data_IF_596985325158
#
_entry.id   IF_596985325158
#
_cell.length_a   1.000
_cell.length_b   1.000
_cell.length_c   1.000
_cell.angle_alpha   90.00
_cell.angle_beta   90.00
_cell.angle_gamma   90.00
#
_symmetry.space_group_name_H-M   'P 1'
#
loop_
_entity.id
_entity.type
_entity.pdbx_description
1 polymer ?
#
# COMPACT_ATOMS: atom_id res chain seq x y z
N UNK A 1 -26.40 -3.08 65.79
CA UNK A 1 -26.78 -3.17 64.06
C UNK A 1 -26.02 -2.24 63.71
N UNK A 2 -25.19 -2.88 62.81
CA UNK A 2 -24.59 -2.62 61.89
C UNK A 2 -24.94 -0.82 61.19
N UNK A 3 -24.11 0.67 61.34
CA UNK A 3 -24.66 1.31 60.84
C UNK A 3 -24.14 1.33 59.09
N UNK A 4 -25.45 1.39 58.50
CA UNK A 4 -25.51 1.54 57.24
C UNK A 4 -24.64 3.14 56.66
N UNK A 5 -24.68 3.88 57.76
CA UNK A 5 -24.71 5.38 56.94
C UNK A 5 -22.70 5.25 57.20
N UNK A 6 -22.39 4.86 58.08
CA UNK A 6 -20.34 4.37 58.41
C UNK A 6 -20.07 3.69 57.35
N UNK A 7 -20.83 2.48 56.91
CA UNK A 7 -20.39 1.94 56.43
C UNK A 7 -20.35 2.11 54.45
N UNK A 8 -21.61 3.13 54.15
CA UNK A 8 -21.76 3.84 53.06
C UNK A 8 -20.51 4.92 52.80
N UNK A 9 -20.20 5.30 54.22
CA UNK A 9 -19.43 6.48 54.20
C UNK A 9 -17.57 6.08 53.72
N UNK A 10 -17.68 4.79 54.42
CA UNK A 10 -16.19 3.81 54.22
C UNK A 10 -15.84 3.51 53.11
N UNK A 11 -16.97 2.54 52.54
CA UNK A 11 -16.86 2.59 51.00
C UNK A 11 -17.01 3.28 50.07
N UNK A 12 -17.43 4.33 49.90
CA UNK A 12 -17.14 6.24 49.51
C UNK A 12 -15.66 6.67 49.53
N UNK A 13 -15.00 6.74 50.13
CA UNK A 13 -14.06 7.29 50.58
C UNK A 13 -12.88 6.47 49.95
N UNK A 14 -13.55 4.73 49.97
CA UNK A 14 -12.05 3.69 49.91
C UNK A 14 -12.41 3.60 48.26
N UNK A 15 -13.38 4.45 47.93
CA UNK A 15 -13.86 4.36 46.10
C UNK A 15 -13.12 5.27 46.01
N UNK A 16 -13.27 6.72 46.31
CA UNK A 16 -12.53 7.71 45.79
C UNK A 16 -10.90 7.89 46.31
N UNK A 17 -10.37 7.06 46.65
CA UNK A 17 -8.84 6.56 47.09
C UNK A 17 -8.39 5.92 46.29
N UNK A 18 -9.43 5.13 45.71
CA UNK A 18 -8.34 3.76 44.30
C UNK A 18 -8.04 5.14 43.77
N UNK A 19 -6.35 4.37 43.25
CA UNK A 19 -5.88 4.77 42.18
C UNK A 19 -5.63 4.16 40.95
N UNK A 20 -5.98 2.76 41.01
CA UNK A 20 -5.87 1.98 40.11
C UNK A 20 -7.33 0.76 40.16
N UNK A 21 -7.66 0.59 38.48
CA UNK A 21 -9.14 -0.02 38.54
C UNK A 21 -8.61 -1.32 39.33
N UNK A 22 -7.68 -2.10 39.08
CA UNK A 22 -7.41 -3.28 40.13
C UNK A 22 -7.67 -2.93 42.07
N UNK A 23 -7.61 -1.90 42.04
CA UNK A 23 -7.98 -1.39 43.62
C UNK A 23 -9.35 -1.45 43.60
N UNK A 24 -9.80 -0.61 42.30
CA UNK A 24 -11.45 -0.54 42.47
C UNK A 24 -12.22 -1.71 42.62
N UNK A 25 -11.48 -2.77 41.99
CA UNK A 25 -12.17 -4.58 42.20
C UNK A 25 -11.87 -5.21 43.09
N UNK A 26 -10.77 -4.71 43.81
CA UNK A 26 -10.23 -5.10 45.35
C UNK A 26 -11.94 -4.84 46.38
N UNK A 27 -12.23 -3.39 45.95
CA UNK A 27 -13.29 -2.93 46.88
C UNK A 27 -14.03 -3.31 46.38
N UNK A 28 -14.53 -3.42 45.40
CA UNK A 28 -15.77 -4.32 44.88
C UNK A 28 -16.26 -5.81 44.86
N UNK A 29 -15.15 -6.82 45.52
CA UNK A 29 -15.16 -8.01 46.17
C UNK A 29 -15.55 -7.65 47.86
N UNK A 30 -14.67 -6.82 47.99
CA UNK A 30 -14.94 -6.84 49.48
C UNK A 30 -16.28 -6.05 50.12
N UNK A 31 -16.99 -5.48 49.42
CA UNK A 31 -18.30 -4.77 49.24
C UNK A 31 -19.62 -5.86 48.79
N UNK A 32 -19.56 -6.45 47.30
CA UNK A 32 -20.11 -6.27 46.89
C UNK A 32 -20.19 -8.31 46.59
N UNK A 33 -18.89 -8.86 46.73
CA UNK A 33 -18.56 -10.52 46.71
C UNK A 33 -19.28 -11.47 47.33
N UNK A 34 -19.07 -12.67 46.93
CA UNK A 34 -19.63 -13.62 48.20
C UNK A 34 -19.92 -13.45 49.69
N UNK A 35 -18.54 -13.08 50.15
CA UNK A 35 -18.72 -12.82 51.53
C UNK A 35 -18.47 -11.17 51.50
N UNK A 36 -18.89 -10.38 51.12
CA UNK A 36 -18.74 -8.93 51.08
C UNK A 36 -19.56 -8.45 51.95
N UNK A 37 -19.16 -7.10 52.58
CA UNK A 37 -19.91 -6.35 53.74
C UNK A 37 -21.29 -6.09 53.19
N UNK A 38 -21.70 -5.72 51.70
CA UNK A 38 -23.21 -5.64 51.40
C UNK A 38 -24.01 -6.89 51.13
N UNK A 39 -23.21 -7.79 50.34
CA UNK A 39 -23.64 -9.17 50.57
C UNK A 39 -23.89 -9.90 52.06
N UNK A 40 -23.67 -9.39 53.13
CA UNK A 40 -23.59 -10.41 54.21
C UNK A 40 -24.85 -9.72 54.98
N UNK A 41 -25.25 -8.00 54.33
CA UNK A 41 -25.90 -7.53 55.02
C UNK A 41 -27.52 -7.88 53.88
N UNK A 42 -27.01 -8.46 52.92
CA UNK A 42 -28.58 -8.73 52.13
C UNK A 42 -28.92 -10.00 52.28
N UNK A 43 -27.96 -11.21 52.78
CA UNK A 43 -27.91 -12.56 53.56
C UNK A 43 -29.04 -12.30 54.67
N UNK A 44 -28.55 -11.23 55.90
CA UNK A 44 -29.23 -11.15 56.79
C UNK A 44 -30.47 -10.63 56.64
N UNK A 45 -31.49 -10.32 55.44
CA UNK A 45 -32.81 -9.79 55.23
C UNK A 45 -33.49 -10.96 55.30
N UNK A 46 -32.65 -12.38 54.80
CA UNK A 46 -33.74 -13.87 55.00
C UNK A 46 -34.21 -14.31 56.00
N UNK A 47 -33.40 -13.59 57.17
CA UNK A 47 -34.11 -13.84 58.28
C UNK A 47 -34.87 -12.99 59.36
N UNK A 48 -34.72 -11.57 58.43
CA UNK A 48 -35.69 -10.80 59.15
C UNK A 48 -37.22 -11.20 59.28
N UNK A 49 -38.05 -10.39 59.89
CA UNK A 49 -39.89 -10.73 59.95
C UNK A 49 -40.09 -9.61 58.95
N UNK A 50 -41.26 -9.88 58.61
CA UNK A 50 -42.09 -9.10 57.46
C UNK A 50 -42.30 -7.67 57.52
N UNK A 51 -41.78 -7.37 58.83
CA UNK A 51 -42.54 -5.34 59.32
C UNK A 51 -41.08 -5.28 59.00
N UNK A 52 -39.72 -5.63 59.64
CA UNK A 52 -38.31 -5.39 59.52
C UNK A 52 -38.04 -5.24 58.04
N UNK A 53 -38.02 -6.37 57.17
CA UNK A 53 -37.88 -6.53 56.06
C UNK A 53 -38.56 -5.12 54.93
N UNK A 54 -39.56 -4.83 56.37
CA UNK A 54 -40.48 -3.42 54.70
C UNK A 54 -39.53 -2.43 55.02
N UNK A 55 -38.42 -2.00 56.18
CA UNK A 55 -38.28 -1.16 56.60
C UNK A 55 -36.81 -0.82 56.10
N UNK A 56 -36.14 -1.95 56.50
CA UNK A 56 -34.37 -2.39 56.57
C UNK A 56 -34.33 -2.52 54.84
N UNK A 57 -35.16 -3.56 54.23
CA UNK A 57 -34.58 -3.85 52.44
C UNK A 57 -34.62 -2.12 51.72
N UNK A 58 -35.54 -1.39 51.85
CA UNK A 58 -34.85 -0.49 50.73
C UNK A 58 -33.57 -0.10 51.32
N UNK A 59 -33.37 0.29 52.45
CA UNK A 59 -31.97 0.91 53.08
C UNK A 59 -30.62 -0.05 52.14
N UNK A 60 -30.62 -1.38 53.12
CA UNK A 60 -29.77 -2.15 52.02
C UNK A 60 -29.52 -2.01 50.68
N UNK A 61 -30.86 -2.48 49.90
CA UNK A 61 -30.83 -2.51 48.48
C UNK A 61 -30.06 -1.01 47.78
N UNK A 62 -31.05 0.45 48.50
CA UNK A 62 -30.55 1.67 48.27
C UNK A 62 -28.49 2.01 48.48
N UNK A 63 -28.32 1.61 49.73
CA UNK A 63 -27.05 1.19 49.30
C UNK A 63 -26.20 0.40 48.61
N UNK A 64 -26.69 -0.71 48.58
CA UNK A 64 -25.51 -1.43 47.50
C UNK A 64 -25.85 -0.75 45.84
N UNK A 65 -26.84 -0.07 45.71
CA UNK A 65 -27.25 0.72 44.32
C UNK A 65 -26.13 1.85 44.19
N UNK A 66 -25.88 2.81 45.61
CA UNK A 66 -25.22 3.59 45.58
C UNK A 66 -23.83 3.73 45.26
N UNK A 67 -23.37 2.31 46.26
CA UNK A 67 -22.25 2.13 46.41
C UNK A 67 -21.71 1.06 45.05
N UNK A 68 -22.35 0.63 44.09
CA UNK A 68 -22.56 -0.45 42.45
C UNK A 68 -22.04 0.89 41.80
N UNK A 69 -22.84 2.27 41.57
CA UNK A 69 -22.59 3.10 40.78
C UNK A 69 -21.65 3.73 40.89
N UNK A 70 -21.05 4.36 42.20
CA UNK A 70 -20.12 4.75 42.43
C UNK A 70 -18.48 3.91 41.96
N UNK A 71 -18.55 2.62 42.57
CA UNK A 71 -17.51 1.56 42.02
C UNK A 71 -17.71 1.48 40.35
N UNK A 72 -18.54 1.81 39.59
CA UNK A 72 -18.84 1.62 38.34
C UNK A 72 -18.04 2.65 37.87
N UNK A 73 -18.74 4.24 38.13
CA UNK A 73 -18.18 5.48 37.80
C UNK A 73 -16.61 5.48 37.66
N UNK A 74 -16.48 5.68 39.11
CA UNK A 74 -14.67 5.27 39.54
C UNK A 74 -14.12 4.66 38.61
N UNK A 75 -14.18 3.19 38.32
CA UNK A 75 -13.54 2.03 37.38
C UNK A 75 -13.21 2.69 35.89
N UNK A 76 -14.09 3.69 35.53
CA UNK A 76 -14.66 3.92 34.03
C UNK A 76 -13.76 5.30 34.35
N UNK A 77 -13.92 5.88 35.08
CA UNK A 77 -13.01 7.02 34.94
C UNK A 77 -11.11 6.64 35.04
N UNK A 78 -10.83 5.60 35.66
CA UNK A 78 -9.37 5.21 35.85
C UNK A 78 -9.11 4.51 34.50
N UNK A 79 -9.98 3.55 34.48
CA UNK A 79 -9.53 2.93 32.79
C UNK A 79 -9.79 3.83 31.61
N UNK A 80 -10.52 5.18 31.63
CA UNK A 80 -10.36 6.18 30.59
C UNK A 80 -8.87 6.74 30.64
N UNK A 81 -8.47 6.99 31.94
CA UNK A 81 -7.24 7.68 32.40
C UNK A 81 -5.95 7.18 31.84
N UNK A 82 -6.14 6.13 32.06
CA UNK A 82 -5.02 4.60 31.83
C UNK A 82 -5.00 4.99 30.07
N UNK A 83 -6.18 4.54 29.55
CA UNK A 83 -6.40 4.59 27.91
C UNK A 83 -6.01 6.11 27.01
N UNK A 84 -6.29 6.87 27.57
CA UNK A 84 -5.70 8.60 27.43
C UNK A 84 -4.14 8.71 27.67
N UNK A 85 -3.25 8.06 28.69
CA UNK A 85 -1.99 8.21 29.07
C UNK A 85 -1.26 7.44 27.83
N UNK A 86 -2.20 5.92 28.06
CA UNK A 86 -1.45 5.33 26.62
C UNK A 86 -1.45 5.85 25.61
N UNK A 87 -3.07 6.29 24.98
CA UNK A 87 -2.38 7.21 23.75
C UNK A 87 -1.61 8.06 23.24
N UNK A 88 -1.51 9.01 24.30
CA UNK A 88 -0.16 10.31 24.86
C UNK A 88 0.78 9.59 24.32
N UNK A 89 1.40 8.33 25.15
CA UNK A 89 2.51 7.73 25.30
C UNK A 89 2.95 6.65 23.71
N UNK A 90 1.87 6.09 23.31
CA UNK A 90 2.08 6.07 21.64
C UNK A 90 1.72 6.51 20.50
N UNK A 91 1.90 7.75 20.77
CA UNK A 91 2.10 9.43 19.65
C UNK A 91 2.99 9.29 18.84
N UNK A 92 2.67 8.86 17.58
CA UNK A 92 3.06 9.37 16.46
C UNK A 92 3.54 9.96 15.98
N UNK A 93 4.41 10.52 14.82
CA UNK A 93 4.39 11.71 13.67
C UNK A 93 4.19 11.26 12.72
N UNK A 94 2.76 11.20 12.29
CA UNK A 94 2.44 10.64 11.08
C UNK A 94 2.85 11.64 9.76
N UNK A 95 4.15 12.37 10.10
CA UNK A 95 4.35 13.72 8.83
C UNK A 95 6.09 12.44 8.69
N UNK A 96 6.29 12.07 9.04
CA UNK A 96 7.51 11.40 8.68
C UNK A 96 7.59 10.51 7.89
N UNK A 97 8.34 10.50 6.82
CA UNK A 97 8.79 9.77 5.63
C UNK A 97 8.67 8.10 5.74
N UNK A 98 7.46 7.53 5.40
CA UNK A 98 7.34 5.92 5.23
C UNK A 98 8.96 5.74 4.72
N UNK A 99 8.81 4.32 5.51
CA UNK A 99 10.20 3.26 5.13
C UNK A 99 10.54 3.03 3.53
N UNK A 100 11.75 3.49 3.16
CA UNK A 100 12.10 3.26 1.74
C UNK A 100 11.44 2.37 1.30
N UNK A 101 10.66 2.10 -0.41
CA UNK A 101 10.58 1.11 -0.92
C UNK A 101 11.02 1.26 -2.16
N UNK A 102 12.07 0.50 -2.71
CA UNK A 102 12.05 0.79 -4.15
C UNK A 102 11.28 0.69 -4.93
N UNK A 103 11.42 1.81 -6.28
CA UNK A 103 9.98 2.24 -7.12
C UNK A 103 10.72 2.10 -8.49
N UNK A 104 10.01 1.38 -9.54
CA UNK A 104 10.47 1.21 -10.56
C UNK A 104 10.37 2.41 -11.49
N UNK A 105 11.57 2.64 -12.80
CA UNK A 105 11.09 3.60 -13.46
C UNK A 105 11.24 2.90 -14.97
N UNK A 106 10.32 3.32 -15.63
CA UNK A 106 10.48 3.08 -17.39
C UNK A 106 11.74 4.09 -17.75
N UNK A 107 12.38 3.44 -19.26
CA UNK A 107 13.62 3.92 -19.06
C UNK A 107 13.27 5.33 -20.27
N UNK A 108 13.77 6.79 -20.20
CA UNK A 108 13.26 7.53 -20.99
C UNK A 108 13.15 6.97 -22.26
N UNK A 109 13.53 6.74 -23.44
CA UNK A 109 13.48 6.41 -24.50
C UNK A 109 12.39 5.69 -24.38
N UNK A 110 11.47 4.45 -23.55
CA UNK A 110 10.43 4.14 -24.00
C UNK A 110 9.55 4.71 -23.10
N UNK A 111 9.42 6.02 -22.38
CA UNK A 111 8.79 6.86 -22.24
C UNK A 111 8.40 7.79 -23.12
N UNK A 112 9.22 8.46 -24.42
CA UNK A 112 9.51 9.27 -25.61
C UNK A 112 8.46 8.31 -26.76
N UNK A 113 9.54 7.00 -26.74
CA UNK A 113 8.47 5.67 -27.54
C UNK A 113 7.01 5.59 -27.58
N UNK A 114 6.50 5.60 -25.93
CA UNK A 114 5.24 5.24 -25.64
C UNK A 114 4.42 6.32 -26.49
N UNK A 115 4.83 8.23 -25.97
CA UNK A 115 4.02 9.19 -25.82
C UNK A 115 4.62 9.17 -27.73
N UNK A 116 5.15 8.98 -28.41
CA UNK A 116 5.27 9.16 -29.87
C UNK A 116 3.80 8.26 -30.45
N UNK A 117 4.01 7.01 -29.96
CA UNK A 117 3.41 5.67 -30.61
C UNK A 117 2.25 6.44 -30.47
N UNK A 118 1.62 6.94 -29.51
CA UNK A 118 0.21 7.16 -28.74
C UNK A 118 -0.22 8.76 -29.42
N UNK A 119 1.09 9.63 -30.15
CA UNK A 119 0.47 10.60 -30.50
C UNK A 119 0.03 9.95 -31.99
N UNK A 120 0.65 9.28 -32.71
CA UNK A 120 0.23 8.98 -33.87
C UNK A 120 -0.76 7.81 -34.02
N UNK A 121 -1.11 6.80 -33.22
CA UNK A 121 -2.56 5.73 -32.93
C UNK A 121 -3.37 6.93 -32.78
N UNK A 122 -3.69 8.06 -32.07
CA UNK A 122 -4.80 8.97 -31.99
C UNK A 122 -5.29 9.61 -33.44
N UNK A 123 -4.02 9.71 -34.39
CA UNK A 123 -4.25 10.21 -35.75
C UNK A 123 -4.36 8.97 -36.51
N UNK A 124 -4.55 7.37 -36.04
CA UNK A 124 -5.15 6.69 -36.61
C UNK A 124 -4.14 5.95 -37.98
N UNK A 125 -3.00 5.99 -37.50
CA UNK A 125 -1.43 4.96 -37.75
C UNK A 125 -1.43 3.80 -36.66
N UNK A 126 -1.03 2.69 -37.81
CA UNK A 126 -0.54 1.10 -36.77
C UNK A 126 0.59 1.58 -36.55
N UNK A 127 1.15 0.16 -35.05
CA UNK A 127 2.40 0.21 -35.25
C UNK A 127 2.72 -0.82 -36.18
N UNK A 128 3.77 -0.73 -36.42
CA UNK A 128 4.58 -2.04 -37.34
C UNK A 128 5.76 -2.24 -36.87
N UNK A 129 6.25 -3.44 -36.61
CA UNK A 129 7.55 -3.89 -35.89
C UNK A 129 8.34 -5.08 -37.15
N UNK A 130 9.70 -4.99 -37.23
CA UNK A 130 10.66 -5.96 -38.18
C UNK A 130 11.76 -5.97 -37.26
N UNK A 131 12.57 -7.55 -37.94
CA UNK A 131 13.31 -7.61 -37.51
C UNK A 131 15.02 -6.75 -37.01
N UNK A 132 15.76 -7.02 -36.31
CA UNK A 132 17.16 -5.89 -36.02
C UNK A 132 18.12 -6.76 -37.25
N UNK A 133 18.19 -7.90 -37.53
CA UNK A 133 18.95 -8.76 -38.40
C UNK A 133 18.06 -8.48 -39.58
N UNK A 134 18.66 -7.33 -40.78
CA UNK A 134 17.96 -7.40 -41.92
C UNK A 134 18.96 -7.99 -43.46
N UNK A 135 18.60 -8.10 -44.54
CA UNK A 135 18.80 -8.50 -45.74
C UNK A 135 19.63 -7.41 -46.60
N UNK A 136 20.21 -7.38 -47.28
CA UNK A 136 20.80 -6.16 -48.22
C UNK A 136 19.46 -5.16 -49.03
N UNK A 137 18.61 -6.70 -49.39
CA UNK A 137 17.78 -5.78 -49.90
C UNK A 137 16.94 -5.01 -49.50
N UNK A 138 16.39 -5.09 -48.03
CA UNK A 138 15.45 -4.26 -47.36
C UNK A 138 15.84 -3.25 -46.70
N UNK A 139 16.93 -3.84 -46.25
CA UNK A 139 17.95 -2.33 -45.88
C UNK A 139 18.17 -1.26 -46.78
N UNK A 140 18.52 -1.42 -47.92
CA UNK A 140 19.15 -0.71 -48.85
C UNK A 140 18.74 -0.69 -50.02
N UNK A 141 18.54 -1.79 -50.91
CA UNK A 141 18.29 -1.99 -52.26
C UNK A 141 16.58 -1.61 -52.70
N UNK A 142 15.62 -1.87 -51.92
CA UNK A 142 14.04 -1.55 -52.32
C UNK A 142 13.98 0.05 -51.49
N UNK A 143 15.03 0.59 -50.95
CA UNK A 143 14.87 2.09 -50.81
C UNK A 143 15.45 2.37 -51.45
N UNK A 144 16.33 2.45 -52.52
CA UNK A 144 16.87 3.03 -53.96
C UNK A 144 18.35 3.44 -53.62
N UNK A 145 18.84 2.52 -52.33
CA UNK A 145 20.20 2.68 -52.80
C UNK A 145 21.17 1.75 -53.47
N UNK A 146 21.75 2.08 -54.45
CA UNK A 146 22.58 0.98 -55.70
C UNK A 146 23.59 0.52 -54.89
N UNK A 147 24.20 -0.50 -55.08
CA UNK A 147 25.26 -1.27 -54.73
C UNK A 147 26.61 -0.17 -53.89
N UNK A 148 27.17 0.43 -55.30
CA UNK A 148 27.91 1.93 -54.76
C UNK A 148 27.00 2.86 -54.28
N UNK A 149 26.54 2.69 -53.43
CA UNK A 149 26.22 3.68 -52.73
C UNK A 149 26.76 4.03 -51.97
N UNK A 150 27.15 5.61 -50.90
CA UNK A 150 28.37 5.91 -50.09
C UNK A 150 27.28 5.37 -48.80
N UNK A 151 25.83 5.36 -48.77
CA UNK A 151 25.49 5.07 -47.89
C UNK A 151 25.15 3.18 -47.78
N UNK A 152 26.25 2.65 -48.36
CA UNK A 152 26.19 0.79 -47.94
C UNK A 152 27.39 1.10 -48.08
N UNK A 153 28.24 1.41 -47.88
CA UNK A 153 29.95 1.76 -47.27
C UNK A 153 30.37 1.26 -45.85
N UNK A 154 30.89 0.20 -45.79
CA UNK A 154 31.62 -0.29 -44.34
C UNK A 154 31.74 0.73 -43.26
N UNK A 155 31.54 1.76 -43.10
CA UNK A 155 32.14 2.69 -42.22
C UNK A 155 31.05 3.20 -41.02
N UNK A 156 29.70 2.69 -41.61
CA UNK A 156 28.33 2.81 -40.49
C UNK A 156 27.50 1.98 -40.39
N UNK A 157 27.71 0.81 -41.03
CA UNK A 157 27.05 -0.51 -41.16
C UNK A 157 27.50 -1.75 -40.36
N UNK A 158 26.92 -2.25 -39.38
CA UNK A 158 27.70 -3.59 -38.37
C UNK A 158 27.01 -4.85 -39.53
N UNK A 159 27.98 -5.40 -40.36
CA UNK A 159 28.00 -6.44 -41.33
C UNK A 159 28.11 -7.62 -40.91
N UNK A 160 27.03 -8.45 -40.55
CA UNK A 160 27.11 -10.07 -39.80
C UNK A 160 28.26 -11.10 -40.89
N UNK A 161 28.65 -12.48 -40.41
CA UNK A 161 29.21 -13.48 -41.07
C UNK A 161 28.36 -13.42 -42.95
N UNK A 162 29.34 -13.55 -43.60
CA UNK A 162 28.45 -14.59 -44.92
C UNK A 162 27.80 -15.65 -44.48
N UNK A 163 26.55 -15.56 -44.78
CA UNK A 163 26.05 -17.20 -45.22
C UNK A 163 26.95 -18.20 -46.10
N UNK A 164 27.50 -19.29 -45.33
CA UNK A 164 28.11 -20.25 -46.06
C UNK A 164 27.72 -20.67 -47.28
N UNK A 165 26.49 -20.91 -47.56
CA UNK A 165 25.98 -21.19 -48.64
C UNK A 165 25.81 -20.38 -49.53
N UNK A 166 25.11 -19.59 -49.55
CA UNK A 166 24.55 -18.23 -50.17
C UNK A 166 25.94 -17.38 -50.54
N UNK A 167 26.77 -16.84 -49.29
CA UNK A 167 27.77 -15.96 -49.64
C UNK A 167 27.23 -14.69 -49.14
N UNK A 168 25.29 -14.93 -48.77
CA UNK A 168 25.04 -13.14 -48.66
C UNK A 168 25.47 -12.87 -47.28
N UNK A 169 25.54 -11.62 -47.09
CA UNK A 169 26.21 -10.66 -45.97
C UNK A 169 25.14 -9.60 -45.43
N UNK A 170 23.94 -10.54 -44.24
CA UNK A 170 23.14 -9.97 -43.68
C UNK A 170 23.63 -8.68 -42.76
N UNK A 171 22.84 -7.65 -42.01
CA UNK A 171 23.45 -6.47 -41.38
C UNK A 171 22.71 -6.60 -40.10
N UNK A 172 22.66 -6.26 -39.73
CA UNK A 172 21.72 -4.80 -38.60
C UNK A 172 20.87 -3.83 -39.14
N UNK A 173 20.25 -3.61 -38.71
CA UNK A 173 19.62 -2.09 -39.22
C UNK A 173 20.01 -1.00 -39.06
N UNK A 174 20.03 -0.17 -40.25
CA UNK A 174 20.64 0.65 -39.72
C UNK A 174 19.46 1.97 -39.69
N UNK A 175 18.55 1.79 -39.89
CA UNK A 175 17.08 2.45 -39.91
C UNK A 175 16.16 1.83 -39.86
N UNK A 176 14.88 2.01 -39.28
CA UNK A 176 13.55 1.02 -39.49
C UNK A 176 12.50 1.28 -40.57
N UNK A 177 12.83 1.36 -41.46
CA UNK A 177 12.71 1.54 -43.19
C UNK A 177 12.36 0.24 -43.58
N UNK A 178 13.27 -0.74 -43.35
CA UNK A 178 13.00 -2.10 -44.01
C UNK A 178 11.49 -2.56 -43.57
N UNK A 179 11.04 -2.27 -42.10
CA UNK A 179 9.72 -2.43 -41.97
C UNK A 179 8.60 -1.65 -42.99
N UNK A 180 8.73 -0.96 -43.35
CA UNK A 180 7.98 0.31 -44.02
C UNK A 180 8.23 -0.77 -45.75
N UNK A 181 9.09 -1.50 -46.09
CA UNK A 181 9.45 -1.80 -47.26
C UNK A 181 8.50 -3.32 -47.38
N UNK A 182 8.80 -4.13 -46.20
CA UNK A 182 7.93 -5.12 -45.77
C UNK A 182 6.35 -4.69 -45.88
N UNK A 183 5.79 -3.85 -45.24
CA UNK A 183 4.91 -3.20 -45.18
C UNK A 183 3.98 -3.35 -46.49
N UNK A 184 4.66 -2.48 -47.13
CA UNK A 184 4.41 -1.79 -48.53
C UNK A 184 4.42 -3.15 -49.98
N UNK A 185 4.97 -4.39 -49.42
CA UNK A 185 5.13 -5.55 -50.12
C UNK A 185 3.77 -6.53 -49.39
N UNK A 186 3.41 -6.51 -48.37
CA UNK A 186 2.53 -7.17 -48.24
C UNK A 186 1.07 -6.76 -48.20
N UNK A 187 0.83 -5.46 -48.10
CA UNK A 187 0.03 -4.40 -47.88
C UNK A 187 -0.46 -3.62 -48.64
N UNK A 188 -1.41 -3.58 -49.70
CA UNK A 188 -1.74 -2.56 -50.52
C UNK A 188 -2.24 -1.16 -49.83
N UNK A 189 -2.55 -0.17 -50.69
CA UNK A 189 -2.92 0.96 -50.17
C UNK A 189 -4.32 1.05 -49.97
N UNK A 190 -4.74 2.13 -48.93
CA UNK A 190 -3.97 2.75 -47.79
C UNK A 190 -3.14 2.15 -46.83
N UNK A 191 -1.94 2.71 -46.52
CA UNK A 191 -1.30 2.09 -45.77
C UNK A 191 -0.91 3.89 -44.13
N UNK A 192 -1.14 3.54 -43.41
CA UNK A 192 -0.73 4.43 -42.27
C UNK A 192 0.48 3.53 -40.95
N UNK A 193 1.44 3.74 -41.06
CA UNK A 193 2.15 2.89 -39.58
C UNK A 193 3.21 4.19 -39.84
N UNK A 194 3.53 3.75 -38.36
CA UNK A 194 4.60 4.10 -37.69
C UNK A 194 5.79 2.63 -37.28
N UNK A 195 6.97 2.57 -37.63
CA UNK A 195 7.69 1.72 -36.90
C UNK A 195 8.59 2.07 -36.33
N UNK A 196 8.15 1.45 -34.90
CA UNK A 196 9.39 2.36 -33.67
C UNK A 196 10.43 0.67 -33.55
N UNK A 197 11.58 1.56 -33.56
CA UNK A 197 12.90 -0.10 -33.30
C UNK A 197 14.34 0.43 -32.95
N UNK A 198 15.01 -0.65 -32.79
CA UNK A 198 16.08 -0.16 -32.12
C UNK A 198 17.26 -0.11 -33.85
N UNK A 199 17.86 0.71 -33.68
CA UNK A 199 18.99 0.64 -34.96
C UNK A 199 20.32 0.39 -34.68
N UNK A 200 21.42 0.40 -35.09
CA UNK A 200 22.82 -0.29 -35.54
C UNK A 200 23.76 0.94 -36.34
N UNK A 201 24.60 1.22 -35.80
CA UNK A 201 25.57 1.88 -36.81
C UNK A 201 27.06 1.86 -35.75
N UNK A 202 28.00 1.91 -36.89
CA UNK A 202 29.18 1.36 -35.79
C UNK A 202 29.99 3.04 -35.88
N UNK A 203 28.89 3.70 -35.19
CA UNK A 203 29.70 4.71 -34.53
C UNK A 203 29.26 5.20 -33.05
N UNK A 204 30.52 5.56 -32.24
CA UNK A 204 29.92 5.57 -30.90
C UNK A 204 31.29 6.77 -30.19
N UNK A 205 30.67 7.70 -29.77
CA UNK A 205 31.01 8.78 -29.24
C UNK A 205 30.68 9.61 -27.83
N UNK A 206 30.35 10.43 -27.11
CA UNK A 206 29.48 11.18 -26.26
C UNK A 206 28.13 10.98 -26.79
N UNK A 207 27.90 11.80 -28.15
CA UNK A 207 26.64 11.87 -28.49
C UNK A 207 26.44 10.30 -29.80
N UNK A 208 27.27 9.73 -30.04
CA UNK A 208 26.81 7.98 -30.94
C UNK A 208 26.51 7.75 -29.77
N UNK A 209 25.33 6.71 -30.08
CA UNK A 209 25.63 5.37 -29.20
C UNK A 209 25.86 4.07 -30.68
N UNK A 210 26.21 3.10 -30.49
CA UNK A 210 26.00 1.97 -31.63
C UNK A 210 24.65 1.06 -32.08
N UNK A 211 23.95 1.50 -30.73
CA UNK A 211 23.06 1.29 -30.47
C UNK A 211 21.67 2.21 -30.38
N UNK A 212 20.93 2.83 -30.86
CA UNK A 212 19.94 3.66 -30.15
C UNK A 212 17.93 3.53 -30.68
#
# INVERSE_FOLDING_TARGET
MTDLAQLELDLINAIGSAETAAAVEDIRVAALGKSGSISGLLKGMGAMSPDERREQGPKINGLRDRVSSALTARKAELEAAELDARLKAEHVDLTLPPRPRRQGSVHPTMQVMDEMVALFADMGFAVAEGPDVEDDFHNFTALNFPPKHPAREMHDTFFLKPDPETGERKVLRTHTSPVQVRTMMSQTPPIRIIAPGRTFRKDSDATHTPMF
#
